data_IF_490908014911
#
_entry.id   IF_490908014911
#
_cell.length_a   1.000
_cell.length_b   1.000
_cell.length_c   1.000
_cell.angle_alpha   90.00
_cell.angle_beta   90.00
_cell.angle_gamma   90.00
#
_symmetry.space_group_name_H-M   'P 1'
#
loop_
_entity.id
_entity.type
_entity.pdbx_description
1 polymer ?
#
# COMPACT_ATOMS: atom_id res chain seq x y z
N UNK A 1 0.35 -14.48 -0.61
CA UNK A 1 0.20 -14.98 1.22
C UNK A 1 1.22 -13.77 1.54
N UNK A 2 0.76 -13.62 2.87
CA UNK A 2 1.30 -12.41 3.61
C UNK A 2 2.43 -13.78 4.37
N UNK A 3 3.43 -14.18 4.06
CA UNK A 3 4.79 -15.35 4.68
C UNK A 3 3.54 -16.83 4.41
N UNK A 4 3.92 -17.43 4.96
CA UNK A 4 3.47 -19.02 5.07
C UNK A 4 2.03 -19.38 5.44
N UNK A 5 0.93 -18.32 6.01
CA UNK A 5 0.45 -18.24 6.49
C UNK A 5 -1.06 -18.05 5.50
N UNK A 6 -1.79 -19.39 5.55
CA UNK A 6 -3.03 -19.08 4.55
C UNK A 6 -3.87 -18.41 4.51
N UNK A 7 -3.81 -18.12 6.41
CA UNK A 7 -5.17 -16.82 6.92
C UNK A 7 -5.02 -15.59 6.39
N UNK A 8 -4.14 -15.11 5.53
CA UNK A 8 -3.69 -13.73 5.70
C UNK A 8 -3.21 -13.84 4.10
N UNK A 9 -4.26 -13.27 3.04
CA UNK A 9 -4.25 -13.52 1.54
C UNK A 9 -4.42 -12.09 1.44
N UNK A 10 -3.31 -11.39 0.28
CA UNK A 10 -3.62 -10.11 -0.06
C UNK A 10 -3.38 -9.92 -1.28
N UNK A 11 -4.01 -9.40 -2.36
CA UNK A 11 -4.21 -8.92 -3.97
C UNK A 11 -3.70 -7.69 -4.13
N UNK A 12 -2.75 -7.87 -5.04
CA UNK A 12 -2.00 -6.88 -5.52
C UNK A 12 -1.76 -6.68 -7.34
N UNK A 13 -1.35 -5.44 -8.05
CA UNK A 13 -1.47 -5.66 -9.16
C UNK A 13 -0.16 -4.39 -9.21
N UNK A 14 0.59 -5.09 -9.78
CA UNK A 14 1.90 -4.54 -10.37
C UNK A 14 2.36 -4.38 -11.87
N UNK A 15 2.80 -2.74 -11.74
CA UNK A 15 2.77 -2.58 -12.90
C UNK A 15 3.85 -3.28 -13.80
N UNK A 16 4.92 -3.47 -13.36
CA UNK A 16 6.13 -4.17 -13.82
C UNK A 16 7.58 -4.76 -13.00
N UNK A 17 8.03 -5.74 -13.94
CA UNK A 17 8.83 -6.18 -12.98
C UNK A 17 9.43 -7.06 -13.75
N UNK A 18 11.14 -6.60 -13.84
CA UNK A 18 12.15 -6.90 -14.03
C UNK A 18 13.35 -7.83 -12.82
N UNK A 19 13.95 -8.42 -13.91
CA UNK A 19 14.83 -9.54 -13.79
C UNK A 19 16.05 -9.20 -14.65
N UNK A 20 17.35 -9.47 -13.87
CA UNK A 20 18.31 -9.57 -14.77
C UNK A 20 18.88 -11.28 -14.65
N UNK A 21 17.97 -12.35 -15.04
CA UNK A 21 18.58 -13.45 -14.82
C UNK A 21 19.15 -14.02 -14.19
N UNK A 22 19.74 -13.47 -12.97
CA UNK A 22 21.35 -13.91 -12.01
C UNK A 22 20.41 -13.65 -9.87
N UNK A 23 19.09 -13.25 -10.11
CA UNK A 23 18.25 -12.73 -9.31
C UNK A 23 18.45 -11.61 -8.90
N UNK A 24 18.57 -10.77 -9.00
CA UNK A 24 18.37 -9.38 -9.22
C UNK A 24 16.88 -8.85 -9.27
N UNK A 25 15.62 -8.14 -9.11
CA UNK A 25 14.84 -8.10 -9.20
C UNK A 25 14.28 -6.32 -9.34
N UNK A 26 13.36 -5.79 -9.96
CA UNK A 26 13.14 -4.50 -10.07
C UNK A 26 11.87 -4.52 -9.86
N UNK A 27 10.65 -4.14 -8.87
CA UNK A 27 9.79 -3.76 -8.93
C UNK A 27 9.19 -2.25 -9.20
N UNK A 28 8.03 -2.00 -10.42
CA UNK A 28 8.45 -0.76 -10.83
C UNK A 28 6.93 -0.47 -10.85
N UNK A 29 6.31 1.22 -10.58
CA UNK A 29 5.76 1.71 -10.24
C UNK A 29 5.31 3.23 -10.90
N UNK A 30 4.43 3.20 -11.25
CA UNK A 30 4.23 4.37 -12.27
C UNK A 30 3.06 5.65 -11.84
N UNK A 31 3.38 6.95 -11.36
CA UNK A 31 2.86 7.60 -10.66
C UNK A 31 2.31 8.56 -11.78
N UNK A 32 1.21 8.97 -11.71
CA UNK A 32 0.88 10.43 -12.37
C UNK A 32 0.84 11.33 -11.57
N UNK A 33 0.25 10.97 -10.57
CA UNK A 33 0.04 12.24 -9.37
C UNK A 33 1.49 13.64 -9.88
N UNK A 34 0.57 14.81 -9.21
CA UNK A 34 1.37 16.33 -9.21
C UNK A 34 2.35 16.03 -8.17
N UNK A 35 2.62 14.96 -7.33
CA UNK A 35 3.47 14.71 -5.71
C UNK A 35 4.16 13.99 -6.07
N UNK A 36 5.71 13.74 -6.38
CA UNK A 36 6.72 13.08 -5.91
C UNK A 36 6.56 12.96 -4.50
N UNK A 37 7.24 11.37 -4.43
CA UNK A 37 7.80 10.96 -2.65
C UNK A 37 9.13 11.56 -2.71
N UNK A 38 9.33 12.08 -1.10
CA UNK A 38 11.03 11.79 -0.52
C UNK A 38 11.11 10.55 -0.31
N UNK A 39 12.55 10.52 -0.80
CA UNK A 39 12.99 9.68 -0.19
C UNK A 39 13.09 8.58 0.96
N UNK A 40 12.83 9.67 2.07
CA UNK A 40 12.30 9.39 3.25
C UNK A 40 10.91 8.32 3.52
N UNK A 41 9.88 9.02 2.52
CA UNK A 41 8.95 8.79 2.55
C UNK A 41 8.89 6.83 1.30
N UNK A 42 9.33 7.07 -0.09
CA UNK A 42 9.76 6.09 -0.46
C UNK A 42 9.90 4.60 0.23
N UNK A 43 11.13 4.91 0.98
CA UNK A 43 11.70 3.93 2.36
C UNK A 43 10.92 3.36 3.10
N UNK A 44 9.39 4.44 3.43
CA UNK A 44 8.54 4.04 4.18
C UNK A 44 7.28 2.97 3.85
N UNK A 45 7.44 3.38 1.84
CA UNK A 45 6.15 2.88 1.37
C UNK A 45 5.42 1.55 1.71
N UNK A 46 4.51 1.58 2.32
CA UNK A 46 4.09 -0.26 1.88
C UNK A 46 3.12 -0.76 0.66
N UNK A 47 3.47 0.26 0.00
CA UNK A 47 2.63 -0.87 -1.15
C UNK A 47 3.63 -1.59 -2.16
N UNK A 48 4.72 -0.79 -2.32
CA UNK A 48 6.24 -1.68 -3.22
C UNK A 48 6.50 -2.61 -2.17
N UNK A 49 6.69 -2.62 -0.84
CA UNK A 49 6.82 -3.54 -0.07
C UNK A 49 5.72 -4.72 0.06
N UNK A 50 4.88 -4.60 0.18
CA UNK A 50 3.91 -5.64 0.01
C UNK A 50 3.78 -6.41 -1.89
N UNK A 51 4.62 -5.61 -2.59
CA UNK A 51 4.75 -6.07 -3.82
C UNK A 51 5.83 -6.89 -3.80
N UNK A 52 6.97 -6.49 -3.04
CA UNK A 52 7.98 -7.38 -2.83
C UNK A 52 7.51 -8.50 -2.01
N UNK A 53 6.98 -8.63 -0.72
CA UNK A 53 5.99 -10.14 -0.30
C UNK A 53 5.67 -10.65 -1.28
N UNK A 54 5.26 -10.27 -1.97
CA UNK A 54 4.12 -11.17 -3.21
C UNK A 54 5.39 -11.75 -4.01
N UNK A 55 6.11 -11.20 -4.73
CA UNK A 55 7.41 -11.39 -5.65
C UNK A 55 8.16 -12.91 -4.84
N UNK A 56 8.72 -12.39 -3.36
CA UNK A 56 9.26 -13.34 -2.34
C UNK A 56 8.46 -14.40 -2.34
N UNK A 57 7.47 -15.06 -2.39
CA UNK A 57 6.43 -15.98 -2.20
C UNK A 57 6.23 -16.77 -3.33
N UNK A 58 6.28 -16.22 -4.43
CA UNK A 58 6.29 -16.97 -5.75
C UNK A 58 7.65 -17.41 -6.75
N UNK A 59 8.66 -16.58 -6.08
CA UNK A 59 9.99 -16.80 -6.67
C UNK A 59 11.11 -17.77 -5.42
N UNK A 60 11.74 -18.94 -6.22
CA UNK A 60 13.31 -18.50 -5.33
C UNK A 60 14.20 -18.16 -6.08
N UNK A 61 15.39 -18.25 -5.00
CA UNK A 61 16.34 -17.53 -5.26
C UNK A 61 16.84 -16.47 -5.39
N UNK A 62 15.91 -15.19 -5.03
CA UNK A 62 15.83 -13.59 -4.86
C UNK A 62 17.59 -13.15 -4.12
N UNK A 63 18.25 -12.51 -4.68
CA UNK A 63 19.39 -12.06 -4.60
C UNK A 63 19.13 -10.74 -3.79
N UNK A 64 18.61 -10.00 -5.12
CA UNK A 64 18.32 -8.49 -4.06
C UNK A 64 16.69 -8.27 -4.64
N UNK A 65 16.39 -7.32 -4.45
CA UNK A 65 14.75 -6.65 -4.98
C UNK A 65 15.32 -4.67 -4.76
N UNK A 66 14.95 -4.44 -6.03
CA UNK A 66 14.68 -2.83 -5.84
C UNK A 66 13.50 -2.19 -5.95
N UNK A 67 13.00 -1.40 -5.26
CA UNK A 67 11.54 -0.94 -5.47
C UNK A 67 11.57 0.62 -5.97
N UNK A 68 10.66 0.77 -7.45
CA UNK A 68 11.31 1.94 -8.10
C UNK A 68 9.87 2.46 -8.54
N UNK A 69 9.81 3.94 -8.08
CA UNK A 69 8.83 4.48 -8.80
C UNK A 69 9.05 5.86 -8.98
N UNK A 70 8.42 5.69 -10.87
CA UNK A 70 8.24 6.56 -11.53
C UNK A 70 7.49 7.61 -11.41
N UNK A 71 7.70 8.91 -11.20
CA UNK A 71 6.93 9.78 -11.23
C UNK A 71 7.11 11.23 -12.71
N UNK A 72 5.89 10.30 -13.61
CA UNK A 72 5.99 10.55 -14.92
C UNK A 72 5.99 12.08 -15.41
N UNK A 73 5.05 12.48 -14.38
CA UNK A 73 4.88 14.29 -14.81
C UNK A 73 6.21 15.24 -14.54
N UNK A 74 7.06 14.62 -13.74
CA UNK A 74 8.22 15.30 -13.03
C UNK A 74 9.42 14.76 -13.81
N UNK A 75 9.88 13.84 -14.40
CA UNK A 75 10.92 13.28 -15.34
C UNK A 75 11.47 12.24 -13.60
N UNK A 76 10.70 12.38 -12.50
CA UNK A 76 11.66 11.95 -11.67
C UNK A 76 11.32 9.89 -11.15
N UNK A 77 12.80 9.91 -10.57
CA UNK A 77 12.53 8.32 -10.27
C UNK A 77 12.95 8.49 -9.04
N UNK A 78 12.84 7.56 -8.05
CA UNK A 78 13.02 7.65 -6.77
C UNK A 78 12.88 6.14 -6.70
N UNK A 79 14.09 5.46 -5.80
CA UNK A 79 14.57 4.26 -5.33
C UNK A 79 14.54 3.63 -3.95
N UNK A 80 14.23 2.50 -3.57
CA UNK A 80 14.44 1.70 -2.20
C UNK A 80 14.97 0.88 -2.26
N UNK A 81 15.27 0.24 -1.28
CA UNK A 81 15.24 -1.40 -0.83
C UNK A 81 14.96 -1.55 0.52
N UNK A 82 14.22 -2.72 0.85
CA UNK A 82 13.88 -3.20 2.00
C UNK A 82 15.31 -4.31 2.40
N UNK A 83 15.30 -4.36 4.01
CA UNK A 83 16.14 -5.16 4.69
C UNK A 83 14.73 -6.11 4.91
N UNK A 84 15.68 -7.28 5.75
CA UNK A 84 14.65 -8.57 5.67
C UNK A 84 13.71 -8.08 7.13
N UNK A 85 14.38 -7.01 8.13
CA UNK A 85 13.60 -6.36 9.13
C UNK A 85 12.53 -5.35 8.64
N UNK A 86 12.66 -5.17 7.73
CA UNK A 86 12.11 -4.04 6.99
C UNK A 86 10.31 -4.58 6.39
N UNK A 87 10.80 -6.13 6.10
CA UNK A 87 9.70 -6.82 5.53
C UNK A 87 8.96 -7.28 6.23
N UNK A 88 9.86 -8.14 7.64
CA UNK A 88 8.69 -8.31 8.35
C UNK A 88 7.89 -7.47 9.20
N UNK A 89 8.43 -5.98 9.17
CA UNK A 89 7.86 -5.41 10.01
C UNK A 89 6.27 -4.77 9.21
N UNK A 90 6.74 -5.00 7.71
CA UNK A 90 5.27 -4.90 6.86
C UNK A 90 4.58 -6.03 7.25
N UNK A 91 4.50 -7.17 7.03
CA UNK A 91 3.91 -8.36 7.17
C UNK A 91 3.57 -8.13 9.00
N UNK A 92 4.09 -8.22 10.06
CA UNK A 92 3.16 -8.39 10.69
C UNK A 92 2.51 -6.59 11.21
N UNK A 93 2.25 -5.80 10.51
CA UNK A 93 1.61 -4.48 10.97
C UNK A 93 0.66 -4.54 10.15
N UNK A 94 0.49 -5.45 8.86
CA UNK A 94 -0.65 -5.87 7.80
C UNK A 94 -1.27 -6.70 8.37
N UNK A 95 -0.90 -7.80 8.87
CA UNK A 95 -1.36 -8.99 9.77
C UNK A 95 -2.31 -8.36 10.51
N UNK A 96 -1.71 -7.31 11.87
CA UNK A 96 -2.37 -6.82 12.94
C UNK A 96 -3.65 -5.71 12.22
N UNK A 97 -3.52 -4.98 11.43
CA UNK A 97 -4.84 -4.37 10.70
C UNK A 97 -5.65 -5.47 9.87
N UNK A 98 -5.76 -6.24 9.57
CA UNK A 98 -6.40 -7.36 9.34
C UNK A 98 -7.49 -8.15 10.37
N UNK A 99 -6.79 -8.52 11.24
CA UNK A 99 -7.24 -9.22 12.79
C UNK A 99 -7.95 -8.42 13.49
N UNK A 100 -7.62 -6.68 12.94
CA UNK A 100 -8.21 -6.04 14.00
C UNK A 100 -9.51 -5.17 13.23
N UNK A 101 -9.64 -5.37 11.92
CA UNK A 101 -10.53 -5.83 10.83
C UNK A 101 -11.91 -6.75 11.23
N UNK A 102 -11.08 -8.45 11.00
CA UNK A 102 -12.12 -8.83 11.44
C UNK A 102 -12.68 -9.28 13.08
N UNK A 103 -11.72 -8.88 13.93
CA UNK A 103 -12.22 -8.90 15.50
C UNK A 103 -13.55 -8.02 15.40
N UNK A 104 -13.10 -6.11 14.80
CA UNK A 104 -14.52 -5.86 14.66
C UNK A 104 -15.67 -6.22 13.99
N UNK A 105 -15.34 -7.19 12.46
CA UNK A 105 -16.64 -7.40 12.04
C UNK A 105 -17.15 -8.49 13.18
N UNK A 106 -16.73 -9.32 13.88
CA UNK A 106 -16.91 -10.58 14.30
C UNK A 106 -17.77 -10.19 15.98
N UNK A 107 -17.00 -8.95 16.17
CA UNK A 107 -17.82 -8.45 17.74
C UNK A 107 -19.04 -7.37 17.55
N UNK A 108 -19.33 -7.19 16.16
CA UNK A 108 -20.49 -6.57 16.01
C UNK A 108 -20.09 -4.99 15.87
N UNK A 109 -18.86 -4.38 16.09
CA UNK A 109 -18.59 -3.87 16.22
C UNK A 109 -18.41 -2.89 14.86
N UNK A 110 -18.00 -1.19 15.21
CA UNK A 110 -18.30 -0.18 14.71
C UNK A 110 -17.34 0.27 13.85
N UNK A 111 -17.24 0.80 12.88
CA UNK A 111 -15.91 1.70 11.64
C UNK A 111 -16.32 3.18 12.01
N UNK A 112 -15.81 3.84 13.30
CA UNK A 112 -16.41 5.06 13.21
C UNK A 112 -15.88 5.70 12.33
N UNK A 113 -16.25 6.83 11.70
CA UNK A 113 -15.74 7.44 11.14
C UNK A 113 -14.65 8.85 11.36
N UNK A 114 -13.47 8.99 10.75
CA UNK A 114 -12.44 9.75 11.01
C UNK A 114 -12.50 10.96 10.38
N UNK A 115 -13.01 12.41 10.60
CA UNK A 115 -13.12 13.20 10.20
C UNK A 115 -11.53 14.09 9.55
N UNK A 116 -11.05 14.48 8.54
CA UNK A 116 -10.04 15.17 7.50
C UNK A 116 -10.61 15.89 6.48
N UNK A 117 -9.49 16.66 6.09
CA UNK A 117 -9.39 17.45 4.97
C UNK A 117 -10.29 16.39 3.85
N UNK A 118 -10.43 15.06 3.58
CA UNK A 118 -10.56 14.17 2.62
C UNK A 118 -12.25 14.34 2.68
N UNK A 119 -12.73 14.68 3.83
CA UNK A 119 -14.41 14.79 3.91
C UNK A 119 -14.86 15.92 2.51
N UNK A 120 -14.14 16.90 2.45
CA UNK A 120 -14.18 17.67 1.39
C UNK A 120 -14.50 17.00 0.23
N UNK A 121 -14.17 16.42 -0.46
CA UNK A 121 -14.45 15.11 -1.75
C UNK A 121 -15.17 13.79 -1.45
N UNK A 122 -15.52 13.92 -0.06
CA UNK A 122 -16.61 12.13 0.56
C UNK A 122 -18.01 12.24 -0.22
N UNK A 123 -18.11 11.93 -1.39
CA UNK A 123 -19.58 11.53 -1.78
C UNK A 123 -20.64 10.99 -0.84
N UNK A 124 -20.09 10.61 0.46
CA UNK A 124 -20.87 9.56 1.32
C UNK A 124 -21.51 10.32 2.31
N UNK A 125 -21.40 11.64 2.39
CA UNK A 125 -21.85 12.96 3.29
C UNK A 125 -22.71 12.91 4.03
N UNK A 126 -23.69 11.92 3.20
CA UNK A 126 -25.39 12.57 3.76
C UNK A 126 -25.51 11.10 4.45
N UNK A 127 -24.87 10.48 4.60
CA UNK A 127 -25.05 8.36 4.92
C UNK A 127 -24.30 8.96 6.33
N UNK A 128 -22.91 10.17 6.29
CA UNK A 128 -21.90 9.93 7.31
C UNK A 128 -22.60 10.12 8.70
N UNK A 129 -22.42 9.35 9.73
CA UNK A 129 -23.46 9.96 11.08
C UNK A 129 -22.02 11.30 11.95
N UNK A 130 -21.20 11.75 11.14
CA UNK A 130 -20.62 12.94 11.64
C UNK A 130 -20.65 14.23 10.75
N UNK A 131 -21.57 14.04 9.59
CA UNK A 131 -22.04 15.02 9.00
C UNK A 131 -23.38 15.46 8.93
N UNK A 132 -23.82 16.19 8.35
CA UNK A 132 -25.16 16.76 8.03
C UNK A 132 -25.65 17.07 6.73
N UNK A 133 -26.48 17.05 6.26
CA UNK A 133 -26.59 17.30 5.08
C UNK A 133 -26.07 16.76 3.66
N UNK A 134 -26.05 17.44 2.65
CA UNK A 134 -25.33 17.55 1.60
C UNK A 134 -23.77 18.33 2.02
N UNK A 135 -22.84 17.77 0.90
CA UNK A 135 -21.92 18.03 0.78
C UNK A 135 -21.17 19.25 0.37
N UNK A 136 -21.01 20.39 1.09
CA UNK A 136 -20.59 21.83 0.71
C UNK A 136 -19.90 22.23 0.12
N UNK A 137 -18.46 20.60 -0.16
CA UNK A 137 -17.81 21.14 -1.18
C UNK A 137 -17.75 20.50 -2.45
N UNK A 138 -18.26 19.62 -2.52
CA UNK A 138 -18.69 18.89 -4.16
C UNK A 138 -19.88 19.78 -4.38
N UNK A 139 -20.03 20.49 -5.88
CA UNK A 139 -20.53 20.91 -6.53
C UNK A 139 -21.36 20.11 -7.55
N UNK A 140 -22.71 19.92 -7.35
CA UNK A 140 -23.66 18.82 -8.38
C UNK A 140 -23.26 19.14 -9.66
#
# INVERSE_FOLDING_TARGET
>A
LLGDDEKYKIKGIVDRIDHDGKGNWEIHDYKTGKRALSQKAADKDHQLALYQIGLMSEVENIKSVKLVWHFIQHGIKVESKRTNEDIRKVINETKNSIDEIRGKLSNGGEFPPKKSILCNWCYYWEECPTQYGSNPYIQS
#
